data_IF_167725756583
#
_entry.id   IF_167725756583
#
_cell.length_a   1.000
_cell.length_b   1.000
_cell.length_c   1.000
_cell.angle_alpha   90.00
_cell.angle_beta   90.00
_cell.angle_gamma   90.00
#
_symmetry.space_group_name_H-M   'P 1'
#
loop_
_entity.id
_entity.type
_entity.pdbx_description
1 polymer ?
#
# COMPACT_ATOMS: atom_id res chain seq x y z
N UNK A 1 3.23 -13.90 11.54
CA UNK A 1 3.31 -12.62 10.93
C UNK A 1 3.96 -12.32 9.55
N UNK A 2 3.08 -11.51 8.46
CA UNK A 2 3.78 -11.52 7.33
C UNK A 2 4.26 -10.24 6.90
N UNK A 3 5.23 -9.96 5.87
CA UNK A 3 6.07 -8.51 5.61
C UNK A 3 5.10 -8.42 4.58
N UNK A 4 4.36 -7.33 4.30
CA UNK A 4 3.68 -6.25 3.33
C UNK A 4 4.61 -5.77 2.60
N UNK A 5 5.06 -5.29 1.40
CA UNK A 5 5.67 -4.30 0.70
C UNK A 5 4.42 -3.30 0.46
N UNK A 6 4.47 -2.14 0.40
CA UNK A 6 3.62 -1.38 -0.16
C UNK A 6 4.81 -0.06 -0.81
N UNK A 7 3.96 -0.26 -2.49
CA UNK A 7 4.97 0.66 -2.73
C UNK A 7 4.12 1.86 -3.66
N UNK A 8 4.25 2.94 -3.38
CA UNK A 8 3.55 4.38 -3.90
C UNK A 8 4.90 5.03 -5.26
N UNK A 9 4.49 5.56 -6.15
CA UNK A 9 4.61 6.25 -7.48
C UNK A 9 5.65 7.22 -6.93
N UNK A 10 6.08 8.12 -7.25
CA UNK A 10 6.49 9.79 -7.52
C UNK A 10 5.34 10.26 -6.70
N UNK A 11 5.31 10.58 -5.35
CA UNK A 11 4.11 12.04 -4.42
C UNK A 11 4.46 13.19 -4.16
N UNK A 12 3.27 13.79 -4.28
CA UNK A 12 3.43 15.25 -4.11
C UNK A 12 1.99 15.48 -3.06
N UNK A 13 2.00 15.42 -1.60
CA UNK A 13 1.12 15.55 -0.94
C UNK A 13 1.05 14.30 0.24
N UNK A 14 -0.76 13.60 0.70
CA UNK A 14 -0.62 13.00 1.41
C UNK A 14 -1.72 11.86 0.92
N UNK A 15 -1.23 11.01 0.68
CA UNK A 15 -2.22 9.63 0.07
C UNK A 15 -2.86 8.73 1.26
N UNK A 16 -3.30 9.37 1.58
CA UNK A 16 -4.38 8.12 2.78
C UNK A 16 -4.39 6.55 1.54
N UNK A 17 -4.42 5.25 2.46
CA UNK A 17 -4.36 4.08 1.87
C UNK A 17 -4.56 2.90 2.26
N UNK A 18 -5.86 1.87 1.96
CA UNK A 18 -5.76 0.82 2.54
C UNK A 18 -5.67 -0.54 1.98
N UNK A 19 -5.33 -1.51 2.71
CA UNK A 19 -4.89 -2.81 1.88
C UNK A 19 -5.95 -3.82 2.48
N UNK A 20 -6.82 -4.35 1.80
CA UNK A 20 -7.58 -5.16 2.33
C UNK A 20 -7.64 -6.47 1.67
N UNK A 21 -7.71 -7.70 2.24
CA UNK A 21 -7.59 -9.31 1.78
C UNK A 21 -9.03 -9.68 1.98
N UNK A 22 -9.68 -10.33 0.80
CA UNK A 22 -11.27 -10.58 1.30
C UNK A 22 -12.50 -9.23 2.22
N UNK A 23 -12.24 -8.66 1.44
CA UNK A 23 -13.03 -6.96 1.56
C UNK A 23 -12.56 -7.03 3.31
N UNK A 24 -11.46 -7.49 4.23
CA UNK A 24 -11.62 -7.14 5.51
C UNK A 24 -9.96 -6.03 5.25
N UNK A 25 -9.95 -5.51 6.03
CA UNK A 25 -8.82 -4.12 6.18
C UNK A 25 -8.07 -4.68 7.14
N UNK A 26 -6.43 -5.43 6.15
CA UNK A 26 -5.18 -5.88 6.78
C UNK A 26 -4.45 -4.44 7.56
N UNK A 27 -4.28 -3.14 6.43
CA UNK A 27 -3.58 -2.49 6.84
C UNK A 27 -4.32 -1.12 6.71
N UNK A 28 -4.13 0.26 7.25
CA UNK A 28 -4.93 1.63 6.81
C UNK A 28 -3.41 2.60 7.14
N UNK A 29 -3.17 3.33 6.41
CA UNK A 29 -1.91 3.84 6.62
C UNK A 29 -1.97 5.32 5.44
N UNK A 30 -0.95 6.25 5.89
CA UNK A 30 -0.89 7.28 5.28
C UNK A 30 0.68 7.48 4.69
N UNK A 31 0.65 7.73 3.70
CA UNK A 31 1.84 8.74 2.75
C UNK A 31 1.89 9.97 2.97
N UNK A 32 2.78 10.68 3.40
CA UNK A 32 3.07 12.51 3.75
C UNK A 32 4.61 12.35 2.96
N UNK A 33 4.15 13.55 2.30
CA UNK A 33 5.15 14.86 2.12
C UNK A 33 5.51 14.83 0.51
N UNK A 34 6.69 14.51 -0.27
CA UNK A 34 7.11 14.96 -1.60
C UNK A 34 7.82 13.51 -2.06
N UNK A 35 7.67 12.62 -2.73
CA UNK A 35 8.50 11.40 -3.38
C UNK A 35 8.55 11.77 -4.94
N UNK A 36 9.83 11.84 -5.41
CA UNK A 36 10.25 12.25 -6.78
C UNK A 36 10.11 10.88 -7.71
N UNK A 37 10.57 9.47 -6.86
CA UNK A 37 10.88 8.22 -7.19
C UNK A 37 9.55 7.52 -6.74
N UNK A 38 9.65 5.97 -7.16
CA UNK A 38 9.08 4.97 -6.47
C UNK A 38 9.36 4.58 -5.24
N UNK A 39 8.64 4.64 -4.13
CA UNK A 39 8.83 4.65 -2.52
C UNK A 39 8.16 3.38 -2.30
N UNK A 40 9.23 2.61 -1.62
CA UNK A 40 8.36 0.97 -0.92
C UNK A 40 8.19 1.29 0.75
N UNK A 41 6.96 0.83 1.40
CA UNK A 41 7.34 0.37 2.73
C UNK A 41 7.04 -0.34 3.48
N UNK A 42 7.15 -1.91 3.99
CA UNK A 42 7.22 -2.46 4.45
C UNK A 42 6.71 -2.51 5.74
N UNK A 43 5.27 -3.45 5.90
CA UNK A 43 4.55 -3.36 7.07
C UNK A 43 4.55 -4.84 7.44
N UNK A 44 4.02 -5.23 8.81
CA UNK A 44 4.10 -6.24 9.23
C UNK A 44 2.45 -6.75 9.90
N UNK A 45 2.12 -7.83 8.76
CA UNK A 45 0.11 -8.43 8.69
C UNK A 45 -0.19 -9.70 9.00
N UNK A 46 -0.96 -9.79 9.11
CA UNK A 46 -1.32 -10.99 9.48
C UNK A 46 -2.59 -11.24 8.22
N UNK A 47 -1.59 -11.99 6.98
CA UNK A 47 -2.36 -12.01 5.84
C UNK A 47 -1.96 -13.59 5.59
N UNK A 48 -2.90 -14.31 4.75
CA UNK A 48 -2.84 -15.49 3.45
C UNK A 48 -1.63 -15.14 2.61
N UNK A 49 -1.65 -16.25 1.33
CA UNK A 49 -1.16 -15.51 0.38
C UNK A 49 -2.22 -15.65 -1.00
N UNK A 50 -3.63 -15.31 -0.73
CA UNK A 50 -4.39 -14.92 -0.97
C UNK A 50 -4.43 -13.30 -2.20
N UNK A 51 -4.86 -13.08 -3.03
CA UNK A 51 -4.89 -11.16 -3.70
C UNK A 51 -5.06 -10.79 -2.65
N UNK A 52 -4.50 -9.25 -2.68
CA UNK A 52 -4.99 -8.08 -2.20
C UNK A 52 -5.86 -7.38 -2.69
N UNK A 53 -6.32 -6.47 -2.70
CA UNK A 53 -7.02 -5.36 -2.81
C UNK A 53 -6.45 -4.18 -2.29
N UNK A 54 -5.70 -3.14 -3.11
CA UNK A 54 -5.18 -2.05 -2.28
C UNK A 54 -6.17 -0.70 -2.86
N UNK A 55 -6.36 0.21 -1.85
CA UNK A 55 -7.34 1.53 -2.31
C UNK A 55 -7.01 2.30 -1.81
N UNK A 56 -7.34 3.44 -2.97
CA UNK A 56 -6.51 4.78 -2.18
C UNK A 56 -7.58 6.07 -2.51
N UNK A 57 -7.63 6.70 -1.43
CA UNK A 57 -8.92 7.89 -1.46
C UNK A 57 -8.38 8.91 -1.71
N UNK A 58 -8.43 8.56 -3.15
CA UNK A 58 -7.48 9.97 -4.09
C UNK A 58 -8.39 10.13 -5.11
N UNK A 59 -8.49 11.40 -6.01
CA UNK A 59 -8.83 12.06 -6.71
C UNK A 59 -8.39 10.91 -8.01
N UNK A 60 -9.00 10.69 -8.88
CA UNK A 60 -8.47 9.65 -9.78
C UNK A 60 -7.70 10.04 -10.56
N UNK A 61 -7.47 11.59 -11.30
CA UNK A 61 -6.78 12.06 -11.87
C UNK A 61 -5.01 12.16 -11.49
N UNK A 62 -5.37 12.00 -10.06
CA UNK A 62 -3.82 12.05 -9.29
C UNK A 62 -3.53 10.54 -8.36
N UNK A 63 -4.31 9.36 -8.95
CA UNK A 63 -3.96 8.25 -8.39
C UNK A 63 -2.34 7.68 -9.07
N UNK A 64 -1.82 8.17 -8.03
CA UNK A 64 -0.52 7.78 -8.20
C UNK A 64 -1.05 6.12 -7.15
N UNK A 65 -0.80 5.14 -8.35
CA UNK A 65 -0.63 3.79 -7.69
C UNK A 65 0.25 3.38 -7.40
N UNK A 66 -0.54 2.46 -5.84
CA UNK A 66 0.02 1.90 -4.61
C UNK A 66 -0.16 0.40 -5.65
N UNK A 67 1.03 -0.17 -5.05
CA UNK A 67 0.77 -1.86 -4.91
C UNK A 67 1.12 -2.25 -3.71
N UNK A 68 0.72 -3.55 -3.45
CA UNK A 68 0.52 -4.28 -1.65
C UNK A 68 1.29 -5.82 -2.37
N UNK A 69 2.33 -6.31 -1.80
CA UNK A 69 3.22 -7.12 -2.15
C UNK A 69 3.55 -8.37 -0.93
N UNK A 70 3.35 -9.22 -1.24
CA UNK A 70 4.00 -10.29 0.36
C UNK A 70 5.02 -10.40 0.15
N UNK A 71 6.22 -10.38 0.51
CA UNK A 71 7.21 -10.66 0.65
C UNK A 71 7.63 -11.82 1.06
N UNK A 72 8.46 -12.90 0.17
CA UNK A 72 9.06 -14.23 0.74
C UNK A 72 9.67 -14.17 2.00
N UNK A 73 9.26 -15.05 2.74
CA UNK A 73 9.81 -15.48 4.01
C UNK A 73 11.01 -16.31 3.58
N UNK A 74 12.27 -15.80 3.80
CA UNK A 74 13.48 -16.20 3.49
C UNK A 74 13.25 -17.58 4.90
#
# INVERSE_FOLDING_TARGET
MKKLQVTVKPFQGTIPFRVLQHGRVLLEEVFRGKCTECYSRTYEVNATHEEFTVECVMNTDKCRMVSAELQPVC
#
